data_IF_760011118843
#
_entry.id   IF_760011118843
#
_cell.length_a   1.000
_cell.length_b   1.000
_cell.length_c   1.000
_cell.angle_alpha   90.00
_cell.angle_beta   90.00
_cell.angle_gamma   90.00
#
_symmetry.space_group_name_H-M   'P 1'
#
loop_
_entity.id
_entity.type
_entity.pdbx_description
1 polymer ?
#
# COMPACT_ATOMS: atom_id res chain seq x y z
N UNK A 1 23.03 39.28 -8.39
CA UNK A 1 22.43 38.60 -7.70
C UNK A 1 21.61 37.72 -8.93
N UNK A 2 22.02 36.59 -9.67
CA UNK A 2 21.98 36.07 -10.81
C UNK A 2 20.26 35.35 -10.58
N UNK A 3 19.28 35.92 -10.95
CA UNK A 3 17.75 34.85 -10.78
C UNK A 3 18.46 33.82 -11.88
N UNK A 4 18.15 32.17 -11.09
CA UNK A 4 18.48 31.02 -11.97
C UNK A 4 17.15 30.87 -12.64
N UNK A 5 18.31 31.34 -14.53
CA UNK A 5 17.28 31.05 -15.36
C UNK A 5 17.11 29.51 -15.82
N UNK A 6 16.43 28.92 -15.14
CA UNK A 6 16.02 27.51 -15.14
C UNK A 6 14.60 27.84 -17.04
N UNK A 7 15.27 27.44 -17.76
CA UNK A 7 14.30 27.78 -18.91
C UNK A 7 13.01 27.06 -18.89
N UNK A 8 12.23 27.38 -19.00
CA UNK A 8 10.79 26.45 -19.58
C UNK A 8 10.81 25.45 -19.64
N UNK A 9 11.23 24.48 -20.17
CA UNK A 9 11.73 23.80 -20.87
C UNK A 9 12.36 22.73 -19.43
N UNK A 10 13.13 23.23 -19.03
CA UNK A 10 13.32 22.22 -17.38
C UNK A 10 12.96 22.71 -16.40
N UNK A 11 11.47 23.48 -16.60
CA UNK A 11 10.64 23.42 -15.93
C UNK A 11 9.70 22.28 -15.87
N UNK A 12 9.20 22.11 -17.35
CA UNK A 12 8.30 21.15 -17.65
C UNK A 12 8.94 19.40 -17.75
N UNK A 13 10.10 19.79 -17.61
CA UNK A 13 10.97 18.31 -17.42
C UNK A 13 11.00 17.89 -16.03
N UNK A 14 10.71 18.84 -15.33
CA UNK A 14 10.78 18.20 -13.21
C UNK A 14 9.32 18.19 -13.09
N UNK A 15 8.10 18.91 -13.43
CA UNK A 15 7.19 18.48 -13.90
C UNK A 15 6.73 17.32 -14.18
N UNK A 16 7.05 16.79 -15.17
CA UNK A 16 6.68 15.66 -16.06
C UNK A 16 7.28 13.93 -15.55
N UNK A 17 8.86 14.76 -14.66
CA UNK A 17 9.73 13.63 -14.47
C UNK A 17 8.70 13.58 -12.59
N UNK A 18 8.46 14.32 -11.83
CA UNK A 18 7.87 14.22 -10.88
C UNK A 18 5.96 13.11 -10.66
N UNK A 19 5.73 13.74 -12.41
CA UNK A 19 4.34 13.23 -12.33
C UNK A 19 4.40 11.58 -13.02
N UNK A 20 5.74 11.43 -13.50
CA UNK A 20 6.17 10.24 -13.93
C UNK A 20 6.11 9.39 -12.69
N UNK A 21 7.15 9.73 -11.51
CA UNK A 21 7.36 8.95 -10.56
C UNK A 21 5.65 8.78 -9.24
N UNK A 22 5.11 9.69 -9.51
CA UNK A 22 3.70 9.71 -8.74
C UNK A 22 2.91 8.88 -9.43
N UNK A 23 2.79 8.46 -10.54
CA UNK A 23 2.61 7.24 -11.82
C UNK A 23 2.93 5.73 -11.55
N UNK A 24 3.84 5.72 -11.40
CA UNK A 24 4.86 4.45 -10.73
C UNK A 24 4.35 4.27 -9.21
N UNK A 25 4.05 5.01 -8.31
CA UNK A 25 3.89 4.80 -6.92
C UNK A 25 2.43 4.55 -7.17
N UNK A 26 1.73 4.37 -8.29
CA UNK A 26 0.03 4.01 -7.83
C UNK A 26 0.23 2.51 -8.81
N UNK A 27 1.36 1.88 -9.01
CA UNK A 27 1.28 0.35 -9.90
C UNK A 27 2.14 -0.24 -8.92
N UNK A 28 3.05 0.19 -7.91
CA UNK A 28 3.97 -0.49 -6.89
C UNK A 28 3.29 -1.44 -6.07
N UNK A 29 4.00 -2.74 -6.05
CA UNK A 29 3.30 -3.95 -5.30
C UNK A 29 4.72 -3.99 -4.21
N UNK A 30 4.24 -3.33 -2.81
CA UNK A 30 5.33 -3.17 -2.55
C UNK A 30 5.12 -4.22 -0.79
N UNK A 31 5.97 -4.44 0.00
CA UNK A 31 6.31 -5.27 0.92
C UNK A 31 7.11 -5.65 2.04
N UNK A 32 6.63 -4.91 3.62
CA UNK A 32 7.86 -4.34 4.60
C UNK A 32 7.20 -4.79 5.81
N UNK A 33 7.97 -5.17 6.86
CA UNK A 33 7.72 -5.56 8.13
C UNK A 33 7.45 -4.15 9.23
N UNK A 34 6.29 -3.70 9.90
CA UNK A 34 5.88 -2.53 10.79
C UNK A 34 5.89 -3.41 12.02
N UNK A 35 5.72 -2.10 13.29
CA UNK A 35 5.17 -2.83 14.07
C UNK A 35 3.95 -1.17 14.45
N UNK A 36 2.52 -1.89 14.59
CA UNK A 36 1.35 -1.06 14.64
C UNK A 36 0.58 -1.68 16.08
N UNK A 37 0.33 -0.02 16.59
CA UNK A 37 -0.38 -0.27 17.23
C UNK A 37 -1.86 -0.30 16.60
N UNK A 38 -2.77 -1.42 16.47
CA UNK A 38 -4.01 -1.04 15.85
C UNK A 38 -4.82 -0.33 16.74
N UNK A 39 -5.03 -0.47 17.70
CA UNK A 39 -6.67 -0.16 19.06
C UNK A 39 -5.65 1.27 19.36
N UNK A 40 -4.65 1.83 19.59
CA UNK A 40 -4.11 3.11 19.79
C UNK A 40 -4.34 2.69 21.53
N UNK A 41 -4.00 1.61 22.36
CA UNK A 41 -3.63 0.97 23.86
C UNK A 41 -2.29 1.13 24.10
N UNK A 42 -1.46 1.44 22.74
CA UNK A 42 0.34 1.02 22.77
C UNK A 42 0.73 -0.31 22.87
N UNK A 43 0.03 -1.19 22.17
CA UNK A 43 0.11 -2.38 22.31
C UNK A 43 0.30 -2.74 20.94
N UNK A 44 2.03 -2.72 20.61
CA UNK A 44 2.61 -2.57 18.86
C UNK A 44 2.65 -3.87 18.77
N UNK A 45 2.05 -4.56 17.58
CA UNK A 45 2.21 -5.45 16.67
C UNK A 45 2.99 -5.39 16.13
N UNK A 46 3.88 -6.74 15.70
CA UNK A 46 4.67 -6.92 14.60
C UNK A 46 4.14 -7.50 13.65
N UNK A 47 4.17 -6.90 11.95
CA UNK A 47 3.23 -7.51 11.70
C UNK A 47 3.70 -7.34 9.92
N UNK A 48 3.18 -7.91 8.43
CA UNK A 48 3.82 -7.94 7.39
C UNK A 48 3.08 -6.96 6.79
N UNK A 49 3.11 -5.68 6.34
CA UNK A 49 2.06 -4.63 5.69
C UNK A 49 2.77 -5.36 3.94
N UNK A 50 1.61 -4.96 3.32
CA UNK A 50 1.15 -5.51 1.96
C UNK A 50 0.80 -4.00 1.64
N UNK A 51 1.65 -3.24 0.81
CA UNK A 51 1.02 -2.22 0.06
C UNK A 51 0.83 -2.57 -1.83
N UNK A 52 -0.61 -2.14 -2.29
CA UNK A 52 -0.76 -2.21 -3.45
C UNK A 52 -1.21 -0.77 -3.76
N UNK A 53 -0.31 -0.05 -4.74
CA UNK A 53 -0.30 1.18 -5.15
C UNK A 53 -0.76 2.33 -4.12
N UNK A 54 -2.08 2.70 -4.80
CA UNK A 54 -3.06 3.29 -3.42
C UNK A 54 -4.24 2.46 -3.53
N UNK A 55 -4.86 1.64 -4.03
CA UNK A 55 -5.70 0.95 -3.75
C UNK A 55 -5.87 -0.16 -2.72
N UNK A 56 -5.21 -0.38 -2.11
CA UNK A 56 -5.21 -1.50 -1.02
C UNK A 56 -3.65 -1.15 -0.44
N UNK A 57 -4.31 -1.24 1.16
CA UNK A 57 -3.13 -1.00 2.41
C UNK A 57 -3.67 -2.54 3.10
N UNK A 58 -2.89 -3.50 3.46
CA UNK A 58 -3.22 -4.81 4.09
C UNK A 58 -2.19 -4.87 5.25
N UNK A 59 -2.31 -5.17 6.45
CA UNK A 59 -1.23 -6.00 7.25
C UNK A 59 -1.35 -6.99 7.64
N UNK A 60 -0.84 -8.10 8.03
CA UNK A 60 -0.82 -9.43 8.65
C UNK A 60 0.27 -9.89 9.84
N UNK A 61 0.00 -10.37 10.53
CA UNK A 61 0.37 -10.97 11.91
C UNK A 61 1.64 -11.94 11.19
N UNK A 62 2.81 -11.90 11.85
CA UNK A 62 3.78 -12.65 11.46
C UNK A 62 3.62 -14.40 11.64
N UNK A 63 2.54 -14.61 12.46
CA UNK A 63 2.09 -16.29 12.49
C UNK A 63 0.99 -16.21 11.42
N UNK A 64 0.61 -14.89 10.61
CA UNK A 64 -0.51 -14.89 10.11
C UNK A 64 -1.92 -15.30 10.81
N UNK A 65 -2.40 -15.60 11.96
CA UNK A 65 -3.65 -15.49 12.44
C UNK A 65 -4.07 -14.47 11.92
N UNK A 66 -4.14 -13.56 12.36
CA UNK A 66 -4.17 -11.51 12.11
C UNK A 66 -4.31 -10.88 10.83
N UNK A 67 -4.96 -10.69 10.10
CA UNK A 67 -4.82 -9.53 9.05
C UNK A 67 -5.77 -8.02 9.82
N UNK A 68 -6.18 -7.00 8.59
CA UNK A 68 -6.34 -6.26 8.93
C UNK A 68 -6.56 -5.32 7.39
N UNK A 69 -7.10 -4.29 7.10
CA UNK A 69 -7.27 -3.52 6.11
C UNK A 69 -6.89 -2.16 6.54
N UNK A 70 -6.37 -1.14 5.73
CA UNK A 70 -6.74 0.56 6.06
C UNK A 70 -7.76 0.99 5.67
N UNK A 71 -8.97 1.67 6.18
CA UNK A 71 -10.00 1.96 5.89
C UNK A 71 -9.68 3.58 5.67
N UNK A 72 -9.21 3.81 4.30
CA UNK A 72 -8.74 5.49 4.23
C UNK A 72 -9.67 6.79 4.26
N UNK A 73 -10.94 5.91 4.91
CA UNK A 73 -12.33 7.37 5.17
C UNK A 73 -12.32 7.84 6.39
N UNK A 74 -12.40 6.12 7.32
CA UNK A 74 -12.08 6.61 8.56
C UNK A 74 -11.02 6.88 9.25
N UNK A 75 -9.43 6.65 8.55
CA UNK A 75 -8.02 6.39 9.03
C UNK A 75 -7.85 5.23 9.82
N UNK A 76 -8.71 4.61 9.88
CA UNK A 76 -8.47 3.61 11.06
C UNK A 76 -7.98 2.16 9.95
N UNK A 77 -7.31 1.02 10.83
CA UNK A 77 -6.97 -0.30 10.39
C UNK A 77 -8.30 -0.85 11.03
N UNK A 78 -8.80 -1.83 10.09
CA UNK A 78 -10.06 -2.47 10.22
C UNK A 78 -9.58 -4.25 10.30
N UNK A 79 -9.75 -4.80 11.21
CA UNK A 79 -9.70 -6.35 11.28
C UNK A 79 -10.69 -6.80 10.30
N UNK A 80 -10.07 -8.09 9.69
CA UNK A 80 -10.94 -8.76 8.45
C UNK A 80 -10.48 -10.34 9.07
N UNK A 81 -11.57 -11.31 8.69
CA UNK A 81 -11.73 -12.51 8.80
C UNK A 81 -10.39 -13.44 8.12
N UNK A 82 -9.95 -13.75 8.93
CA UNK A 82 -8.42 -14.26 8.51
C UNK A 82 -8.27 -15.80 7.60
N UNK A 83 -9.62 -16.32 7.85
CA UNK A 83 -9.86 -17.66 6.97
C UNK A 83 -10.09 -17.15 5.95
N UNK A 84 -10.59 -16.03 5.98
CA UNK A 84 -10.69 -15.14 3.86
C UNK A 84 -10.02 -15.09 3.51
N UNK A 85 -8.83 -13.89 4.19
CA UNK A 85 -7.99 -12.94 3.50
C UNK A 85 -6.56 -13.46 3.77
N UNK A 86 -6.06 -14.27 4.93
CA UNK A 86 -4.49 -14.66 5.24
C UNK A 86 -3.84 -15.36 4.02
N UNK A 87 -4.48 -16.06 3.81
CA UNK A 87 -4.00 -16.84 2.39
C UNK A 87 -3.36 -15.98 1.25
N UNK A 88 -4.47 -15.46 0.70
CA UNK A 88 -4.28 -14.12 -0.74
C UNK A 88 -3.24 -13.17 -0.06
N UNK A 89 -3.30 -12.60 0.84
CA UNK A 89 -2.71 -11.55 1.34
C UNK A 89 -1.16 -12.36 1.52
N UNK A 90 -0.83 -12.89 1.98
CA UNK A 90 0.57 -13.47 1.54
C UNK A 90 1.17 -13.89 0.61
N UNK A 91 0.07 -14.38 -0.26
CA UNK A 91 0.79 -14.60 -1.37
C UNK A 91 0.74 -13.12 -2.36
N UNK A 92 0.41 -12.23 -1.99
CA UNK A 92 0.38 -10.84 -2.52
C UNK A 92 1.70 -10.07 -1.86
N UNK A 93 2.44 -10.58 -0.54
CA UNK A 93 3.30 -10.22 -0.12
C UNK A 93 4.44 -10.88 -0.36
N UNK A 94 4.43 -12.54 -1.00
CA UNK A 94 5.44 -12.88 -1.66
C UNK A 94 5.84 -12.42 -2.71
N UNK A 95 4.69 -12.34 -3.62
CA UNK A 95 4.69 -11.61 -5.00
C UNK A 95 5.56 -10.34 -4.91
N UNK A 96 4.99 -9.29 -4.04
CA UNK A 96 6.02 -7.80 -3.44
C UNK A 96 7.43 -8.46 -3.49
N UNK A 97 7.76 -9.36 -2.61
CA UNK A 97 9.07 -9.95 -2.38
C UNK A 97 10.14 -10.61 -3.26
N UNK A 98 9.07 -11.08 -4.87
CA UNK A 98 9.67 -11.56 -5.91
C UNK A 98 10.14 -13.31 -5.35
N UNK A 99 9.51 -13.55 -4.28
CA UNK A 99 9.32 -15.17 -3.96
C UNK A 99 8.06 -16.08 -4.40
N UNK A 100 7.12 -15.40 -5.26
CA UNK A 100 6.49 -16.56 -6.10
C UNK A 100 6.27 -15.19 -7.11
N UNK A 101 5.82 -16.04 -8.84
CA UNK A 101 5.48 -15.47 -9.89
C UNK A 101 4.42 -14.85 -9.69
N UNK A 102 4.03 -13.93 -10.95
CA UNK A 102 2.79 -13.37 -11.12
C UNK A 102 1.60 -14.18 -11.06
N UNK A 103 0.63 -13.47 -9.89
CA UNK A 103 -0.88 -14.49 -10.37
C UNK A 103 -1.62 -13.12 -9.66
N UNK A 104 -2.76 -13.70 -10.11
CA UNK A 104 -4.06 -12.85 -9.78
C UNK A 104 -4.67 -13.12 -8.32
N UNK A 105 -4.25 -11.50 -7.84
CA UNK A 105 -4.32 -11.55 -6.07
C UNK A 105 -5.90 -10.91 -5.75
N UNK A 106 -7.43 -11.69 -4.91
CA UNK A 106 -8.11 -10.95 -4.77
C UNK A 106 -7.68 -10.02 -3.07
N UNK A 107 -7.85 -9.20 -3.57
CA UNK A 107 -7.98 -8.42 -2.23
C UNK A 107 -9.05 -7.52 -1.84
N UNK A 108 -9.22 -7.57 -0.29
CA UNK A 108 -10.07 -6.77 0.52
C UNK A 108 -9.90 -5.12 0.10
N UNK A 109 -10.33 -4.42 -0.71
CA UNK A 109 -10.58 -2.82 -1.43
C UNK A 109 -11.97 -2.56 -0.92
N UNK A 110 -11.67 -1.53 -1.31
CA UNK A 110 -12.86 -0.81 -1.04
C UNK A 110 -13.80 -0.79 -2.23
N UNK A 111 -15.18 -0.78 -2.24
CA UNK A 111 -16.14 -0.84 -3.31
C UNK A 111 -15.93 0.75 -4.00
N UNK A 112 -15.76 0.59 -5.50
CA UNK A 112 -15.54 1.79 -6.24
C UNK A 112 -17.25 3.03 -5.48
N UNK A 113 -16.94 4.41 -5.37
CA UNK A 113 -17.75 4.98 -4.76
C UNK A 113 -18.72 5.26 -6.12
N UNK A 114 -19.57 5.49 -6.48
CA UNK A 114 -20.69 5.95 -7.25
C UNK A 114 -20.15 7.50 -7.55
N UNK A 115 -19.33 7.93 -9.19
CA UNK A 115 -19.49 8.80 -9.28
C UNK A 115 -20.97 9.78 -10.12
N UNK A 116 -21.18 10.73 -8.30
CA UNK A 116 -22.43 11.88 -8.89
C UNK A 116 -22.39 12.79 -10.05
#
# INVERSE_FOLDING_TARGET
MSKSNQSVAENFRQVLEAYKIENEYGRKLEAYEASIDFNGDGNERQVDVFRVGRIALVARSLDGADVWRWDNDNRVWESLDANAWSAQINTGIRIARNQAVKDILQLPIAAPEKAE
#
